data_IF_805732544546
#
_entry.id   IF_805732544546
#
_cell.length_a   1.000
_cell.length_b   1.000
_cell.length_c   1.000
_cell.angle_alpha   90.00
_cell.angle_beta   90.00
_cell.angle_gamma   90.00
#
_symmetry.space_group_name_H-M   'P 1'
#
loop_
_entity.id
_entity.type
_entity.pdbx_description
1 polymer ?
#
# COMPACT_ATOMS: atom_id res chain seq x y z
N UNK A 1 -20.70 9.26 -6.08
CA UNK A 1 -20.09 8.53 -4.50
C UNK A 1 -18.90 8.86 -4.76
N UNK A 2 -18.48 9.40 -3.17
CA UNK A 2 -17.13 9.99 -2.66
C UNK A 2 -16.08 8.72 -2.61
N UNK A 3 -15.01 8.40 -2.81
CA UNK A 3 -14.27 8.01 -2.43
C UNK A 3 -13.69 7.64 -1.33
N UNK A 4 -13.38 6.41 -1.04
CA UNK A 4 -12.87 6.09 0.94
C UNK A 4 -11.28 6.43 0.29
N UNK A 5 -10.66 6.99 0.92
CA UNK A 5 -9.10 7.20 0.88
C UNK A 5 -9.15 6.27 2.27
N UNK A 6 -7.63 5.74 1.69
CA UNK A 6 -7.14 4.32 2.75
C UNK A 6 -5.82 4.88 2.58
N UNK A 7 -4.93 4.66 3.77
CA UNK A 7 -4.00 4.57 4.04
C UNK A 7 -3.71 3.04 4.94
N UNK A 8 -2.82 2.09 3.94
CA UNK A 8 -2.76 0.81 4.39
C UNK A 8 -1.08 0.59 5.02
N UNK A 9 -1.30 0.43 6.57
CA UNK A 9 0.02 -0.38 7.09
C UNK A 9 0.43 -1.36 7.18
N UNK A 10 1.25 -1.90 7.15
CA UNK A 10 2.17 -3.35 6.88
C UNK A 10 1.04 -3.94 5.87
N UNK A 11 1.22 -3.04 4.53
CA UNK A 11 0.87 -3.68 3.17
C UNK A 11 1.29 -4.79 2.66
N UNK A 12 2.44 -5.78 3.27
CA UNK A 12 3.13 -7.10 2.47
C UNK A 12 2.83 -6.59 0.64
N UNK A 13 2.17 -7.97 0.10
CA UNK A 13 2.21 -7.64 -1.08
C UNK A 13 0.91 -7.12 -1.76
N UNK A 14 0.47 -6.21 -0.81
CA UNK A 14 -1.00 -5.47 -1.25
C UNK A 14 -2.45 -6.40 -1.29
N UNK A 15 -2.45 -7.26 -0.49
CA UNK A 15 -3.52 -8.64 -0.73
C UNK A 15 -4.94 -7.55 -0.24
N UNK A 16 -4.86 -6.43 0.87
CA UNK A 16 -5.55 -5.90 1.24
C UNK A 16 -6.42 -4.84 0.21
N UNK A 17 -5.40 -3.78 -0.65
CA UNK A 17 -5.90 -3.51 -1.59
C UNK A 17 -6.55 -4.13 -3.08
N UNK A 18 -5.53 -5.14 -3.41
CA UNK A 18 -6.75 -6.21 -4.44
C UNK A 18 -7.90 -6.12 -4.25
N UNK A 19 -8.35 -6.78 -2.77
CA UNK A 19 -9.32 -6.66 -2.35
C UNK A 19 -10.27 -6.00 -2.19
N UNK A 20 -9.91 -4.73 -1.76
CA UNK A 20 -10.93 -3.54 -1.69
C UNK A 20 -11.02 -2.95 -3.36
N UNK A 21 -9.97 -2.63 -3.99
CA UNK A 21 -10.05 -1.49 -5.06
C UNK A 21 -10.40 -3.01 -6.82
N UNK A 22 -10.53 -3.96 -6.60
CA UNK A 22 -10.34 -5.20 -7.87
C UNK A 22 -9.31 -5.25 -8.32
N UNK A 23 -9.67 -6.06 -9.33
CA UNK A 23 -8.49 -6.87 -9.98
C UNK A 23 -8.54 -6.77 -11.26
N UNK A 24 -8.08 -6.42 -12.86
CA UNK A 24 -8.54 -6.92 -13.72
C UNK A 24 -7.33 -7.87 -14.42
N UNK A 25 -7.64 -9.22 -14.87
CA UNK A 25 -6.66 -9.59 -15.02
C UNK A 25 -6.04 -9.50 -16.71
N UNK A 26 -4.64 -8.86 -16.37
CA UNK A 26 -4.13 -8.60 -17.76
C UNK A 26 -3.89 -9.46 -18.63
N UNK A 27 -4.27 -10.62 -19.12
CA UNK A 27 -4.39 -12.06 -19.40
C UNK A 27 -5.61 -12.32 -20.00
N UNK A 28 -6.22 -12.00 -19.50
CA UNK A 28 -8.20 -12.36 -19.61
C UNK A 28 -8.20 -13.43 -19.75
N UNK A 29 -7.87 -14.16 -18.44
CA UNK A 29 -8.12 -15.38 -17.97
C UNK A 29 -9.16 -16.03 -16.96
N UNK A 30 -9.92 -14.61 -16.98
CA UNK A 30 -11.22 -14.89 -16.10
C UNK A 30 -10.81 -14.65 -14.23
N UNK A 31 -9.69 -14.20 -14.26
CA UNK A 31 -9.35 -13.99 -12.91
C UNK A 31 -9.45 -12.60 -12.54
N UNK A 32 -10.54 -11.99 -12.81
CA UNK A 32 -10.71 -11.02 -12.43
C UNK A 32 -11.98 -10.54 -11.07
N UNK A 33 -11.57 -9.55 -10.45
CA UNK A 33 -12.19 -9.32 -9.38
C UNK A 33 -12.40 -7.69 -9.08
N UNK A 34 -13.86 -8.24 -8.74
CA UNK A 34 -14.12 -6.50 -8.74
C UNK A 34 -13.83 -5.96 -7.79
N UNK A 35 -14.47 -4.68 -7.96
CA UNK A 35 -13.92 -3.67 -6.22
C UNK A 35 -14.80 -3.92 -5.18
N UNK A 36 -14.37 -4.17 -4.01
CA UNK A 36 -15.47 -4.20 -2.96
C UNK A 36 -16.39 -2.47 -2.57
N UNK A 37 -15.63 -1.44 -2.95
CA UNK A 37 -16.51 -0.77 -2.97
C UNK A 37 -15.90 0.73 -3.25
N UNK A 38 -16.32 1.94 -2.68
CA UNK A 38 -15.42 3.23 -3.50
C UNK A 38 -14.08 3.13 -3.00
N UNK A 39 -13.49 2.27 -2.95
CA UNK A 39 -11.69 2.28 -1.97
C UNK A 39 -10.90 3.10 -2.98
N UNK A 40 -10.13 3.46 -2.32
CA UNK A 40 -8.54 3.94 -3.15
C UNK A 40 -7.73 4.30 -2.05
N UNK A 41 -6.35 3.44 -2.11
CA UNK A 41 -5.36 3.49 -1.33
C UNK A 41 -4.82 4.38 -1.88
N UNK A 42 -4.51 5.76 -1.33
CA UNK A 42 -3.58 6.68 -1.61
C UNK A 42 -1.99 6.92 -0.97
N UNK A 43 -1.92 5.78 0.11
CA UNK A 43 -0.95 6.18 0.90
C UNK A 43 -0.33 4.72 1.54
N UNK A 44 0.75 3.84 1.44
CA UNK A 44 0.75 2.34 1.73
C UNK A 44 2.34 2.83 2.34
N UNK A 45 2.68 1.88 3.80
CA UNK A 45 3.93 1.51 4.15
C UNK A 45 4.54 0.31 4.36
N UNK A 46 5.28 -0.75 4.02
CA UNK A 46 5.72 -1.89 4.10
C UNK A 46 7.28 -2.43 4.49
N UNK A 47 7.79 -2.22 5.47
CA UNK A 47 9.26 -2.47 5.83
C UNK A 47 9.42 -3.68 6.37
N UNK A 48 10.29 -4.55 6.26
CA UNK A 48 10.85 -6.01 7.01
C UNK A 48 11.95 -5.41 7.34
N UNK A 49 12.19 -5.88 9.01
CA UNK A 49 13.51 -5.09 9.87
C UNK A 49 14.31 -6.37 9.21
N UNK A 50 15.49 -5.44 9.60
CA UNK A 50 16.97 -6.02 9.38
C UNK A 50 16.81 -7.44 10.33
N UNK A 51 17.70 -8.45 9.70
CA UNK A 51 18.06 -9.31 10.16
C UNK A 51 16.91 -10.56 9.72
N UNK A 52 15.64 -10.17 9.45
CA UNK A 52 14.31 -11.28 8.75
C UNK A 52 14.21 -11.17 7.15
N UNK A 53 14.75 -10.07 6.79
CA UNK A 53 14.70 -10.21 5.32
C UNK A 53 15.57 -8.63 4.72
N UNK A 54 16.68 -8.98 4.22
CA UNK A 54 17.71 -7.97 3.58
C UNK A 54 17.02 -7.31 2.43
N UNK A 55 16.17 -7.82 1.45
CA UNK A 55 15.94 -7.18 -0.05
C UNK A 55 14.48 -6.65 0.17
N UNK A 56 13.79 -6.82 1.18
CA UNK A 56 12.40 -5.83 0.93
C UNK A 56 11.46 -6.86 -0.19
N UNK A 57 11.36 -7.72 -0.12
CA UNK A 57 10.65 -8.54 -1.73
C UNK A 57 9.21 -8.38 -1.36
N UNK A 58 8.38 -7.78 0.01
CA UNK A 58 7.10 -7.33 -0.48
C UNK A 58 6.86 -6.23 -0.63
N UNK A 59 7.54 -5.39 -0.26
CA UNK A 59 7.59 -3.84 -0.92
C UNK A 59 7.72 -3.95 -2.63
N UNK A 60 8.56 -4.72 -3.04
CA UNK A 60 9.40 -4.85 -4.14
C UNK A 60 8.04 -5.67 -5.50
N UNK A 61 7.09 -6.39 -4.46
CA UNK A 61 5.91 -6.83 -4.93
C UNK A 61 5.07 -6.18 -5.11
N UNK A 62 5.00 -5.11 -3.84
CA UNK A 62 3.62 -4.30 -4.30
C UNK A 62 4.07 -3.08 -5.18
N UNK A 63 5.22 -2.55 -5.23
CA UNK A 63 5.38 -1.78 -6.40
C UNK A 63 5.50 -2.46 -7.86
N UNK A 64 5.45 -3.39 -8.06
CA UNK A 64 5.47 -4.34 -9.60
C UNK A 64 3.85 -4.71 -9.80
N UNK A 65 3.12 -4.60 -8.59
CA UNK A 65 1.89 -4.29 -9.38
C UNK A 65 0.86 -2.85 -9.27
N UNK A 66 1.55 -2.20 -8.42
CA UNK A 66 1.35 -0.90 -7.78
C UNK A 66 1.53 0.07 -8.62
N UNK A 67 2.58 0.16 -8.98
CA UNK A 67 3.59 1.30 -9.31
C UNK A 67 4.95 1.56 -8.13
N UNK A 68 6.31 2.08 -8.71
CA UNK A 68 7.11 2.37 -8.22
C UNK A 68 7.27 3.52 -6.98
N UNK A 69 6.25 4.49 -7.06
CA UNK A 69 6.00 5.12 -6.05
C UNK A 69 4.86 4.50 -5.41
N UNK A 70 4.41 3.36 -5.48
CA UNK A 70 2.82 3.37 -4.17
C UNK A 70 3.31 2.89 -2.78
N UNK A 71 4.07 2.69 -2.85
CA UNK A 71 4.49 2.39 -1.22
C UNK A 71 5.77 2.79 -0.54
N UNK A 72 5.50 3.38 0.71
CA UNK A 72 6.72 3.85 1.30
C UNK A 72 7.69 2.72 2.31
N UNK A 73 9.36 2.37 1.56
CA UNK A 73 9.44 1.13 2.17
C UNK A 73 10.70 1.34 3.27
N UNK A 74 9.94 1.96 4.14
CA UNK A 74 11.10 2.32 5.45
C UNK A 74 10.33 2.37 6.66
N UNK A 75 10.38 2.34 7.64
CA UNK A 75 10.40 2.42 9.44
C UNK A 75 9.24 2.77 9.48
N UNK A 76 8.08 2.23 9.81
CA UNK A 76 7.19 3.14 10.22
C UNK A 76 7.46 3.98 11.19
N UNK A 77 7.73 3.44 12.50
CA UNK A 77 8.26 4.13 13.53
C UNK A 77 9.15 5.65 13.42
N UNK A 78 10.27 5.39 12.17
CA UNK A 78 10.88 6.33 11.80
C UNK A 78 10.06 7.19 10.71
N UNK A 79 9.01 7.06 9.46
CA UNK A 79 8.23 7.71 8.62
C UNK A 79 7.27 8.40 9.87
N UNK A 80 6.39 7.74 11.23
CA UNK A 80 6.18 8.37 12.09
C UNK A 80 6.57 9.99 12.81
N UNK A 81 8.06 9.55 13.25
CA UNK A 81 8.92 10.25 14.30
C UNK A 81 8.85 11.46 12.95
N UNK A 82 8.83 11.27 11.79
CA UNK A 82 9.53 12.28 10.76
C UNK A 82 8.47 13.10 10.51
N UNK A 83 7.17 12.55 10.66
CA UNK A 83 5.91 13.16 10.42
C UNK A 83 5.63 14.21 11.50
N UNK A 84 5.79 14.03 12.80
CA UNK A 84 5.69 14.50 14.01
C UNK A 84 6.76 16.00 14.16
N UNK A 85 7.80 15.47 13.38
CA UNK A 85 9.17 16.70 13.49
C UNK A 85 8.47 17.56 12.07
N UNK A 86 7.79 17.68 11.59
CA UNK A 86 7.32 17.81 9.88
C UNK A 86 8.29 18.05 8.97
N UNK A 87 8.91 16.82 8.78
CA UNK A 87 9.80 16.58 7.57
C UNK A 87 9.39 15.88 6.84
N UNK A 88 7.92 15.26 7.13
CA UNK A 88 7.44 14.39 5.88
C UNK A 88 6.06 14.62 6.30
N UNK A 89 4.96 14.43 5.07
CA UNK A 89 3.44 14.55 4.85
C UNK A 89 3.25 13.70 4.82
N UNK A 90 2.23 13.05 5.44
CA UNK A 90 1.82 11.48 5.52
C UNK A 90 -0.39 12.47 5.07
N UNK A 91 -0.48 11.72 4.15
CA UNK A 91 -2.06 12.24 3.26
C UNK A 91 -3.13 11.77 4.72
N UNK A 92 -4.14 12.87 4.69
CA UNK A 92 -5.39 12.66 5.49
C UNK A 92 -5.89 11.54 4.87
N UNK A 93 -6.75 10.66 5.54
CA UNK A 93 -7.37 9.39 5.03
C UNK A 93 -8.82 9.03 5.67
N UNK A 94 -9.77 8.42 5.19
CA UNK A 94 -10.58 8.21 5.67
C UNK A 94 -10.77 7.14 6.72
N UNK A 95 -9.71 5.99 6.23
CA UNK A 95 -9.77 4.43 7.15
C UNK A 95 -7.74 4.15 6.74
N UNK A 96 -7.83 3.66 7.40
CA UNK A 96 -6.18 2.66 8.14
C UNK A 96 -6.58 1.01 8.36
#
# INVERSE_FOLDING_TARGET
MNEIKIAELFAGVGGFRLGLEGYEDPEGAGMDMPSAGPFKTIWANQWEPPGTASKQFAAACYKVRFGEDSVVNEDIHEVIAQFERGERDIPDVDMV
#
